data_IF_854601865555
#
_entry.id   IF_854601865555
#
_cell.length_a   1.000
_cell.length_b   1.000
_cell.length_c   1.000
_cell.angle_alpha   90.00
_cell.angle_beta   90.00
_cell.angle_gamma   90.00
#
_symmetry.space_group_name_H-M   'P 1'
#
loop_
_entity.id
_entity.type
_entity.pdbx_description
1 polymer ?
#
# COMPACT_ATOMS: atom_id res chain seq x y z
N UNK A 1 -38.86 -12.46 11.37
CA UNK A 1 -38.00 -13.03 10.56
C UNK A 1 -37.97 -12.25 9.10
N UNK A 2 -36.75 -11.28 8.88
CA UNK A 2 -36.72 -10.94 7.47
C UNK A 2 -35.36 -11.30 6.80
N UNK A 3 -35.58 -11.03 5.53
CA UNK A 3 -33.85 -11.57 4.75
C UNK A 3 -33.76 -10.16 4.37
N UNK A 4 -31.97 -10.07 4.69
CA UNK A 4 -31.60 -9.03 4.57
C UNK A 4 -30.59 -9.11 3.93
N UNK A 5 -30.71 -8.83 2.67
CA UNK A 5 -29.65 -8.92 1.50
C UNK A 5 -28.50 -7.96 1.59
N UNK A 6 -27.50 -9.10 1.10
CA UNK A 6 -25.75 -7.86 1.00
C UNK A 6 -24.92 -7.68 -0.18
N UNK A 7 -24.91 -7.26 -0.72
CA UNK A 7 -24.09 -6.95 -2.19
C UNK A 7 -23.10 -6.34 -1.88
N UNK A 8 -21.87 -7.01 -2.58
CA UNK A 8 -20.45 -5.82 -2.68
C UNK A 8 -20.09 -6.34 -3.86
N UNK A 9 -19.59 -5.14 -4.51
CA UNK A 9 -18.91 -5.14 -6.04
C UNK A 9 -17.30 -3.95 -6.24
N UNK A 10 -16.52 -4.61 -7.12
CA UNK A 10 -15.95 -3.96 -7.12
C UNK A 10 -15.85 -2.53 -7.31
N UNK A 11 -14.82 -1.54 -7.72
CA UNK A 11 -14.68 -0.27 -8.47
C UNK A 11 -15.01 -0.87 -10.12
N UNK A 12 -15.97 -1.28 -10.76
CA UNK A 12 -15.85 -1.09 -11.91
C UNK A 12 -17.87 -1.08 -12.17
N UNK A 13 -18.29 -0.53 -13.44
CA UNK A 13 -19.37 -0.55 -13.77
C UNK A 13 -20.28 -1.83 -13.82
N UNK A 14 -19.43 -2.83 -13.87
CA UNK A 14 -20.20 -4.47 -14.02
C UNK A 14 -20.13 -5.67 -13.63
N UNK A 15 -20.06 -5.42 -12.64
CA UNK A 15 -19.99 -6.63 -11.59
C UNK A 15 -21.00 -7.14 -10.34
N UNK A 16 -22.23 -6.27 -10.52
CA UNK A 16 -22.95 -7.07 -9.19
C UNK A 16 -24.55 -8.02 -9.90
N UNK A 17 -24.51 -8.02 -11.44
CA UNK A 17 -25.33 -8.11 -12.14
C UNK A 17 -25.45 -9.85 -12.28
N UNK A 18 -24.69 -10.46 -11.36
CA UNK A 18 -24.71 -12.16 -11.36
C UNK A 18 -25.06 -12.10 -9.45
N UNK A 19 -24.73 -11.21 -8.93
CA UNK A 19 -25.11 -10.98 -7.82
C UNK A 19 -26.83 -10.72 -7.55
N UNK A 20 -27.22 -9.73 -8.38
CA UNK A 20 -28.58 -9.43 -8.25
C UNK A 20 -29.21 -11.00 -8.92
N UNK A 21 -28.54 -11.26 -10.04
CA UNK A 21 -29.76 -12.43 -10.41
C UNK A 21 -29.57 -13.70 -9.63
N UNK A 22 -28.30 -13.85 -8.45
CA UNK A 22 -28.99 -15.01 -7.86
C UNK A 22 -29.71 -14.35 -6.13
N UNK A 23 -29.83 -13.47 -6.23
CA UNK A 23 -30.65 -12.76 -5.24
C UNK A 23 -32.19 -12.29 -5.58
N UNK A 24 -32.61 -12.40 -7.17
CA UNK A 24 -33.53 -11.69 -7.97
C UNK A 24 -35.10 -11.81 -7.32
N UNK A 25 -35.06 -13.14 -6.86
CA UNK A 25 -36.72 -13.53 -6.11
C UNK A 25 -36.87 -12.41 -4.77
N UNK A 26 -35.93 -12.89 -4.15
CA UNK A 26 -35.85 -11.71 -2.73
C UNK A 26 -35.90 -10.39 -2.86
N UNK A 27 -35.36 -9.88 -3.93
CA UNK A 27 -34.72 -8.43 -4.35
C UNK A 27 -36.25 -7.88 -4.41
N UNK A 28 -37.06 -9.12 -5.83
CA UNK A 28 -38.14 -8.66 -6.06
C UNK A 28 -39.55 -8.68 -5.20
N UNK A 29 -39.38 -9.46 -4.24
CA UNK A 29 -40.03 -9.65 -2.89
C UNK A 29 -39.65 -8.46 -1.83
N UNK A 30 -38.92 -7.42 -2.56
CA UNK A 30 -38.28 -5.88 -1.61
C UNK A 30 -37.93 -6.20 -0.19
N UNK A 31 -36.60 -7.19 0.19
CA UNK A 31 -36.16 -7.87 0.81
C UNK A 31 -35.02 -6.48 0.40
N UNK A 32 -35.05 -5.86 2.11
CA UNK A 32 -33.77 -4.58 2.30
C UNK A 32 -32.21 -4.92 1.78
N UNK A 33 -32.00 -3.81 0.73
CA UNK A 33 -30.20 -4.70 0.54
C UNK A 33 -29.25 -3.61 0.41
N UNK A 34 -28.09 -4.12 1.38
CA UNK A 34 -27.09 -3.02 1.97
C UNK A 34 -25.77 -3.51 0.74
N UNK A 35 -25.30 -2.31 0.71
CA UNK A 35 -24.19 -2.43 -0.58
C UNK A 35 -23.14 -1.75 0.07
N UNK A 36 -21.57 -2.53 -0.45
CA UNK A 36 -20.10 -1.74 -0.33
C UNK A 36 -19.83 -1.82 -1.93
N UNK A 37 -20.19 -0.56 -1.99
CA UNK A 37 -19.45 -0.05 -3.34
C UNK A 37 -18.04 0.19 -3.12
N UNK A 38 -17.38 -0.20 -4.13
CA UNK A 38 -15.73 -0.11 -4.63
C UNK A 38 -14.76 -0.42 -3.65
N UNK A 39 -15.60 -1.29 -2.34
CA UNK A 39 -14.58 -2.19 -1.49
C UNK A 39 -13.67 -3.15 -1.70
N UNK A 40 -12.72 -2.94 -1.34
CA UNK A 40 -11.63 -3.85 -1.53
C UNK A 40 -11.96 -5.39 -0.32
N UNK A 41 -11.40 -6.46 -1.64
CA UNK A 41 -11.70 -7.33 -0.52
C UNK A 41 -10.57 -7.62 0.61
N UNK A 42 -9.33 -6.68 0.79
CA UNK A 42 -8.95 -6.84 1.67
C UNK A 42 -9.36 -6.32 3.26
N UNK A 43 -10.92 -5.51 2.94
CA UNK A 43 -11.51 -4.72 4.17
C UNK A 43 -12.14 -6.35 4.73
N UNK A 44 -12.35 -6.52 6.07
CA UNK A 44 -12.81 -7.79 6.42
C UNK A 44 -14.14 -7.36 6.72
N UNK A 45 -15.05 -8.57 6.60
CA UNK A 45 -16.56 -8.19 6.82
C UNK A 45 -17.15 -7.13 7.36
N UNK A 46 -16.70 -7.29 9.18
CA UNK A 46 -16.66 -6.35 10.16
C UNK A 46 -16.85 -4.67 9.66
N UNK A 47 -16.00 -4.93 9.32
CA UNK A 47 -14.78 -3.39 8.79
C UNK A 47 -15.70 -2.27 8.07
N UNK A 48 -16.82 -3.27 6.45
CA UNK A 48 -17.14 -2.16 5.90
C UNK A 48 -18.44 -1.74 6.21
N UNK A 49 -18.81 -0.45 5.47
CA UNK A 49 -19.88 0.51 5.94
C UNK A 49 -21.21 0.26 5.63
N UNK A 50 -21.36 -0.89 4.43
CA UNK A 50 -23.15 -1.50 4.24
C UNK A 50 -23.03 -2.40 5.06
N UNK A 51 -22.27 -3.63 5.34
CA UNK A 51 -22.37 -4.31 6.15
C UNK A 51 -22.78 -3.98 7.64
N UNK A 52 -22.22 -2.80 8.14
CA UNK A 52 -22.33 -2.76 9.27
C UNK A 52 -23.66 -2.11 9.67
N UNK A 53 -24.19 -1.41 8.79
CA UNK A 53 -25.91 -0.83 9.01
C UNK A 53 -26.72 -2.18 8.63
N UNK A 54 -26.32 -3.01 7.91
CA UNK A 54 -26.86 -4.14 7.80
C UNK A 54 -27.41 -5.17 9.26
N UNK A 55 -26.12 -5.13 9.82
CA UNK A 55 -26.11 -5.74 11.43
C UNK A 55 -27.07 -5.08 12.26
N UNK A 56 -27.21 -3.04 11.98
CA UNK A 56 -27.37 -2.40 13.03
C UNK A 56 -28.81 -2.70 12.60
N UNK A 57 -29.24 -2.41 11.36
CA UNK A 57 -30.92 -2.56 11.25
C UNK A 57 -31.39 -4.15 11.62
N UNK A 58 -30.75 -5.12 11.34
CA UNK A 58 -30.99 -6.84 11.83
C UNK A 58 -31.66 -6.53 13.24
N UNK A 59 -33.04 -7.69 12.97
CA UNK A 59 -33.54 -7.50 14.32
C UNK A 59 -32.93 -9.44 14.42
N UNK A 60 -33.11 -10.01 15.88
CA UNK A 60 -33.22 -11.24 16.18
C UNK A 60 -34.10 -12.37 15.74
N UNK A 61 -33.50 -13.36 14.95
CA UNK A 61 -34.24 -14.05 13.79
C UNK A 61 -34.01 -13.97 12.66
N UNK A 62 -33.44 -13.05 12.08
CA UNK A 62 -33.54 -12.44 10.48
C UNK A 62 -32.33 -12.98 9.58
N UNK A 63 -32.62 -13.25 8.46
CA UNK A 63 -31.42 -14.08 7.59
C UNK A 63 -30.54 -13.08 6.96
N UNK A 64 -29.22 -12.99 6.76
CA UNK A 64 -28.57 -12.33 6.49
C UNK A 64 -28.27 -13.63 5.06
N UNK A 65 -29.01 -12.84 3.62
CA UNK A 65 -28.79 -13.69 2.64
C UNK A 65 -27.46 -12.89 1.83
N UNK A 66 -26.42 -13.59 0.79
CA UNK A 66 -25.45 -13.69 0.12
C UNK A 66 -25.57 -14.07 -1.43
N UNK A 67 -25.31 -13.76 -2.23
CA UNK A 67 -24.99 -14.60 -3.32
C UNK A 67 -24.21 -15.88 -3.60
N UNK A 68 -22.65 -15.09 -2.93
CA UNK A 68 -21.67 -15.81 -2.75
C UNK A 68 -20.83 -15.43 -1.31
N UNK A 69 -20.06 -17.04 -1.55
CA UNK A 69 -19.36 -16.57 0.01
C UNK A 69 -18.23 -15.80 0.17
N UNK A 70 -17.73 -15.56 -1.18
CA UNK A 70 -17.04 -14.20 -1.92
C UNK A 70 -17.05 -12.68 -1.67
N UNK A 71 -18.32 -12.68 -1.98
CA UNK A 71 -19.34 -11.20 -1.84
C UNK A 71 -18.83 -10.71 -0.18
N UNK A 72 -18.71 -11.55 0.64
CA UNK A 72 -19.05 -11.74 2.30
C UNK A 72 -17.43 -11.58 2.53
N UNK A 73 -17.12 -12.79 2.46
CA UNK A 73 -16.02 -13.12 3.21
C UNK A 73 -14.41 -13.37 2.54
N UNK A 74 -13.49 -12.47 2.97
CA UNK A 74 -12.37 -12.85 2.54
C UNK A 74 -11.37 -13.86 2.71
N UNK A 75 -11.14 -14.14 3.86
CA UNK A 75 -10.79 -15.37 4.15
C UNK A 75 -11.72 -16.62 5.19
N UNK A 76 -10.91 -17.49 5.38
CA UNK A 76 -11.90 -18.87 6.23
C UNK A 76 -11.83 -17.85 8.03
N UNK A 77 -10.21 -17.15 8.20
CA UNK A 77 -10.73 -16.62 9.52
C UNK A 77 -11.46 -15.50 9.53
N UNK A 78 -11.81 -14.57 8.24
CA UNK A 78 -13.10 -13.82 8.33
C UNK A 78 -14.77 -14.10 9.14
N UNK A 79 -14.65 -16.03 8.02
CA UNK A 79 -16.06 -16.86 8.40
C UNK A 79 -16.19 -17.40 10.06
N UNK A 80 -14.66 -17.39 10.27
CA UNK A 80 -14.85 -17.86 11.65
C UNK A 80 -14.96 -16.64 13.04
N UNK A 81 -14.29 -15.64 12.69
CA UNK A 81 -14.27 -14.53 13.09
C UNK A 81 -16.32 -14.28 13.18
N UNK A 82 -16.19 -13.95 12.14
CA UNK A 82 -18.11 -13.00 11.95
C UNK A 82 -18.77 -14.43 12.66
N UNK A 83 -19.19 -15.63 12.42
CA UNK A 83 -19.70 -16.49 12.87
C UNK A 83 -20.26 -16.34 14.08
N UNK A 84 -19.31 -15.94 15.20
CA UNK A 84 -19.69 -15.86 16.57
C UNK A 84 -20.67 -14.73 16.63
N UNK A 85 -20.31 -13.70 15.94
CA UNK A 85 -21.26 -12.10 16.02
C UNK A 85 -22.45 -12.24 15.68
N UNK A 86 -22.55 -13.25 14.76
CA UNK A 86 -23.98 -13.35 14.00
C UNK A 86 -24.83 -14.48 14.84
N UNK A 87 -24.32 -15.29 15.69
CA UNK A 87 -24.85 -16.40 16.71
C UNK A 87 -25.47 -15.74 18.03
N UNK A 88 -24.25 -14.96 18.47
CA UNK A 88 -24.89 -14.06 19.55
C UNK A 88 -25.80 -12.69 19.41
N UNK A 89 -25.67 -12.64 17.94
CA UNK A 89 -27.08 -11.75 17.65
C UNK A 89 -28.21 -12.45 17.27
N UNK A 90 -28.46 -13.69 17.27
CA UNK A 90 -29.39 -14.69 16.49
C UNK A 90 -29.67 -14.32 15.34
N UNK A 91 -28.59 -14.41 14.74
CA UNK A 91 -28.96 -13.97 13.08
C UNK A 91 -28.34 -15.60 12.48
N UNK A 92 -29.46 -15.64 10.83
CA UNK A 92 -28.79 -16.46 10.39
C UNK A 92 -27.83 -16.26 8.96
N UNK A 93 -27.14 -16.80 8.49
CA UNK A 93 -26.59 -16.54 7.15
C UNK A 93 -25.97 -17.58 6.23
N UNK A 94 -26.61 -16.94 4.97
CA UNK A 94 -27.26 -18.40 4.17
C UNK A 94 -26.16 -18.03 2.90
N UNK A 95 -26.44 -18.44 2.08
CA UNK A 95 -25.53 -18.34 0.34
C UNK A 95 -26.55 -18.94 -0.20
N UNK A 96 -26.52 -18.17 -1.79
CA UNK A 96 -27.11 -18.72 -2.82
C UNK A 96 -26.62 -19.92 -3.20
N UNK A 97 -24.93 -19.27 -3.98
CA UNK A 97 -24.39 -19.78 -4.58
C UNK A 97 -22.90 -20.45 -4.37
N UNK A 98 -22.55 -21.79 -4.65
CA UNK A 98 -20.91 -22.07 -4.92
C UNK A 98 -21.39 -23.59 -3.53
N UNK A 99 -20.00 -23.54 -2.87
CA UNK A 99 -20.43 -24.71 -2.42
C UNK A 99 -20.90 -24.84 -0.80
N UNK A 100 -21.02 -23.68 -0.28
CA UNK A 100 -21.58 -23.60 0.87
C UNK A 100 -23.13 -22.90 0.83
N UNK A 101 -23.77 -23.18 -0.56
CA UNK A 101 -25.04 -23.13 -0.86
C UNK A 101 -26.12 -23.88 0.08
N UNK A 102 -27.29 -23.22 0.65
CA UNK A 102 -28.18 -24.31 1.15
C UNK A 102 -27.68 -24.50 2.88
N UNK A 103 -26.27 -23.80 3.06
CA UNK A 103 -25.90 -24.30 5.14
C UNK A 103 -26.66 -22.61 5.51
N UNK A 104 -27.00 -22.62 6.37
CA UNK A 104 -26.79 -21.85 7.66
C UNK A 104 -25.21 -21.38 8.19
N UNK A 105 -24.43 -20.75 7.62
CA UNK A 105 -22.94 -20.33 8.21
C UNK A 105 -23.35 -20.09 9.80
N UNK A 106 -24.17 -19.46 10.21
CA UNK A 106 -24.68 -18.87 11.80
C UNK A 106 -25.43 -19.79 12.20
N UNK A 107 -25.57 -20.90 12.29
CA UNK A 107 -26.22 -22.27 12.87
C UNK A 107 -25.30 -22.49 13.79
N UNK A 108 -25.56 -22.72 15.33
CA UNK A 108 -25.15 -23.32 16.49
C UNK A 108 -24.50 -24.95 16.62
N UNK A 109 -24.43 -25.06 15.79
CA UNK A 109 -24.66 -26.83 15.69
C UNK A 109 -23.42 -27.66 15.86
N UNK A 110 -22.76 -28.54 16.22
CA UNK A 110 -21.47 -28.83 16.00
C UNK A 110 -21.23 -29.48 14.90
N UNK A 111 -22.33 -29.64 13.79
CA UNK A 111 -22.01 -30.14 12.54
C UNK A 111 -21.59 -29.36 11.80
N UNK A 112 -22.44 -28.26 11.26
CA UNK A 112 -22.36 -27.08 10.61
C UNK A 112 -20.99 -26.81 11.13
N UNK A 113 -20.74 -26.34 12.72
CA UNK A 113 -19.03 -25.58 12.65
C UNK A 113 -18.26 -26.30 12.35
N UNK A 114 -17.83 -27.94 12.20
CA UNK A 114 -17.03 -28.72 11.60
C UNK A 114 -17.18 -28.89 10.06
N UNK A 115 -18.11 -28.81 9.21
CA UNK A 115 -18.38 -28.42 7.71
C UNK A 115 -18.05 -27.09 7.58
N UNK A 116 -18.17 -25.86 8.20
CA UNK A 116 -17.75 -24.73 8.05
C UNK A 116 -15.93 -25.00 7.79
N UNK A 117 -15.38 -25.14 9.24
CA UNK A 117 -14.60 -25.38 9.06
C UNK A 117 -14.01 -25.95 7.92
N UNK A 118 -14.37 -27.72 7.83
CA UNK A 118 -13.68 -28.40 6.34
C UNK A 118 -13.42 -27.54 5.26
N UNK A 119 -14.74 -26.72 4.91
CA UNK A 119 -14.87 -26.43 3.51
C UNK A 119 -14.29 -24.85 3.67
N UNK A 120 -14.16 -23.83 4.63
CA UNK A 120 -12.95 -23.24 4.67
C UNK A 120 -11.46 -23.70 4.30
N UNK A 121 -11.37 -24.27 4.78
CA UNK A 121 -9.94 -25.25 4.67
C UNK A 121 -9.99 -25.88 2.92
N UNK A 122 -10.39 -26.53 2.88
CA UNK A 122 -10.15 -26.23 1.13
C UNK A 122 -10.68 -25.56 0.51
N UNK A 123 -11.23 -24.31 0.61
CA UNK A 123 -10.90 -22.87 -0.29
C UNK A 123 -9.68 -22.21 0.21
N UNK A 124 -9.01 -22.68 0.86
CA UNK A 124 -7.76 -21.96 1.27
C UNK A 124 -6.83 -22.30 0.82
N UNK A 125 -6.64 -23.88 0.72
CA UNK A 125 -5.87 -25.14 -0.75
C UNK A 125 -5.88 -24.39 -1.75
N UNK A 126 -7.06 -24.29 -2.18
CA UNK A 126 -7.69 -24.06 -3.90
C UNK A 126 -6.91 -22.61 -4.24
N UNK A 127 -7.21 -21.87 -3.01
CA UNK A 127 -6.40 -20.61 -3.23
C UNK A 127 -4.72 -20.30 -3.31
N UNK A 128 -4.26 -20.89 -2.46
CA UNK A 128 -2.54 -21.17 -2.46
C UNK A 128 -2.31 -21.83 -3.74
N UNK A 129 -2.83 -23.30 -3.94
CA UNK A 129 -2.89 -23.80 -5.55
C UNK A 129 -2.78 -23.09 -6.56
N UNK A 130 -3.75 -21.72 -6.95
CA UNK A 130 -3.94 -20.82 -7.61
C UNK A 130 -2.74 -19.61 -7.97
N UNK A 131 -2.47 -19.48 -6.59
CA UNK A 131 -0.81 -18.49 -6.12
C UNK A 131 0.01 -19.51 -6.41
N UNK A 132 0.19 -20.84 -6.11
CA UNK A 132 1.21 -21.88 -6.39
C UNK A 132 1.50 -22.34 -8.30
N UNK A 133 0.45 -22.53 -8.55
CA UNK A 133 0.31 -22.38 -10.45
C UNK A 133 1.09 -21.47 -10.55
N UNK A 134 0.28 -19.75 -10.14
CA UNK A 134 0.64 -18.55 -11.22
C UNK A 134 1.76 -18.53 -10.81
N UNK A 135 2.70 -18.69 -10.07
CA UNK A 135 4.24 -18.21 -9.56
C UNK A 135 4.96 -19.26 -10.38
N UNK A 136 4.77 -20.63 -10.80
CA UNK A 136 5.43 -21.59 -11.44
C UNK A 136 5.46 -21.41 -13.12
N UNK A 137 3.87 -20.69 -13.29
CA UNK A 137 3.32 -20.46 -14.49
C UNK A 137 4.73 -19.14 -14.98
N UNK A 138 4.46 -18.02 -13.83
CA UNK A 138 5.39 -16.82 -14.38
C UNK A 138 6.96 -17.80 -14.37
N UNK A 139 7.59 -18.17 -13.86
CA UNK A 139 8.88 -18.98 -13.42
C UNK A 139 9.19 -19.39 -15.04
N UNK A 140 8.09 -20.81 -15.44
CA UNK A 140 8.88 -21.11 -16.74
C UNK A 140 8.36 -20.07 -17.81
N UNK A 141 8.05 -19.26 -17.93
CA UNK A 141 7.56 -18.29 -18.56
C UNK A 141 9.04 -17.30 -19.23
N UNK A 142 9.53 -17.11 -17.34
CA UNK A 142 10.76 -16.48 -17.07
C UNK A 142 11.85 -17.01 -18.40
N UNK A 143 12.03 -18.63 -17.65
CA UNK A 143 12.95 -19.49 -18.30
C UNK A 143 12.75 -19.23 -19.92
N UNK A 144 11.28 -19.78 -19.88
CA UNK A 144 11.59 -19.51 -21.54
C UNK A 144 12.11 -18.24 -22.50
N UNK A 145 12.45 -17.21 -21.97
CA UNK A 145 13.11 -16.04 -22.40
C UNK A 145 11.60 -15.02 -22.29
N UNK A 146 10.62 -14.84 -22.12
CA UNK A 146 9.73 -14.05 -21.92
C UNK A 146 10.07 -12.87 -21.19
N UNK A 147 9.79 -11.45 -21.26
CA UNK A 147 9.81 -10.38 -20.60
C UNK A 147 8.24 -10.36 -20.14
N UNK A 148 9.35 -10.54 -18.44
CA UNK A 148 7.70 -10.52 -17.93
C UNK A 148 7.89 -8.63 -17.51
N UNK A 149 6.38 -8.60 -16.91
CA UNK A 149 6.27 -7.16 -15.99
C UNK A 149 5.27 -6.17 -17.46
N UNK A 150 5.75 -5.32 -16.89
CA UNK A 150 5.39 -3.72 -17.64
C UNK A 150 6.56 -3.16 -18.88
N UNK A 151 6.10 -3.32 -20.65
CA UNK A 151 6.67 -2.76 -21.21
C UNK A 151 8.71 -1.79 -21.01
N UNK A 152 9.13 -1.91 -21.35
CA UNK A 152 9.85 -0.99 -21.12
C UNK A 152 9.50 0.19 -22.15
N UNK A 153 9.96 1.55 -21.60
CA UNK A 153 9.26 2.90 -22.09
C UNK A 153 10.09 3.31 -23.14
N UNK A 154 11.31 2.76 -23.85
CA UNK A 154 12.11 3.01 -24.48
C UNK A 154 12.53 1.98 -25.39
N UNK A 155 12.78 1.60 -26.68
CA UNK A 155 13.20 0.61 -27.11
C UNK A 155 14.61 0.86 -26.88
N UNK A 156 15.60 -0.33 -27.06
CA UNK A 156 17.06 -0.69 -27.12
C UNK A 156 17.51 0.62 -28.06
N UNK A 157 17.25 1.11 -29.10
CA UNK A 157 18.12 2.26 -29.65
C UNK A 157 17.70 3.82 -29.54
N UNK A 158 16.58 3.78 -28.52
CA UNK A 158 16.43 5.14 -28.28
C UNK A 158 16.70 5.13 -26.97
N UNK A 159 17.24 4.06 -26.17
CA UNK A 159 18.19 4.00 -24.69
C UNK A 159 20.08 4.23 -25.32
N UNK A 160 20.15 3.85 -26.57
CA UNK A 160 21.39 4.34 -26.70
C UNK A 160 21.80 6.05 -27.16
N UNK A 161 21.01 6.42 -28.29
CA UNK A 161 20.71 8.04 -28.50
C UNK A 161 20.53 8.84 -27.07
N UNK A 162 19.71 8.17 -26.00
CA UNK A 162 19.37 8.68 -24.97
C UNK A 162 20.74 8.66 -24.29
N UNK A 163 22.00 7.90 -24.37
CA UNK A 163 22.79 7.66 -23.39
C UNK A 163 23.92 8.21 -23.67
N UNK A 164 24.02 8.22 -25.37
CA UNK A 164 25.13 9.17 -25.90
C UNK A 164 24.49 10.58 -25.88
N UNK A 165 23.37 10.97 -26.36
CA UNK A 165 23.11 12.67 -26.10
C UNK A 165 23.25 13.05 -24.56
N UNK A 166 22.94 12.11 -23.23
CA UNK A 166 23.40 12.40 -21.82
C UNK A 166 24.82 13.14 -21.88
N UNK A 167 26.11 12.14 -22.72
CA UNK A 167 27.28 11.89 -23.01
C UNK A 167 27.38 12.83 -23.67
N UNK A 168 27.01 13.81 -24.32
CA UNK A 168 27.10 15.06 -25.10
C UNK A 168 26.57 16.53 -24.44
N UNK A 169 26.28 16.25 -23.19
CA UNK A 169 26.09 17.07 -21.92
C UNK A 169 24.38 17.61 -21.79
N UNK A 170 23.71 17.06 -22.59
CA UNK A 170 21.97 16.78 -22.82
C UNK A 170 21.31 16.31 -21.57
N UNK A 171 20.67 17.46 -20.60
CA UNK A 171 19.94 17.79 -19.40
C UNK A 171 19.14 16.47 -19.62
N UNK A 172 19.05 16.01 -18.25
CA UNK A 172 17.70 15.06 -18.06
C UNK A 172 16.33 15.51 -18.33
N UNK A 173 16.09 16.38 -17.56
CA UNK A 173 14.47 17.28 -18.59
C UNK A 173 14.59 17.51 -19.83
N UNK A 174 15.31 17.63 -20.45
CA UNK A 174 15.45 18.18 -21.97
C UNK A 174 14.94 16.33 -22.61
N UNK A 175 15.93 15.44 -22.15
CA UNK A 175 15.76 14.23 -22.57
C UNK A 175 14.12 13.66 -22.19
N UNK A 176 13.90 13.79 -21.24
CA UNK A 176 12.34 13.39 -20.70
C UNK A 176 11.25 14.01 -21.40
N UNK A 177 11.67 15.34 -22.41
CA UNK A 177 10.20 15.96 -22.86
C UNK A 177 10.61 15.49 -24.16
N UNK A 178 11.66 15.28 -24.78
CA UNK A 178 11.81 14.63 -26.41
C UNK A 178 11.18 13.14 -26.21
N UNK A 179 11.90 12.30 -25.04
CA UNK A 179 11.13 11.04 -25.48
C UNK A 179 9.63 11.01 -24.57
N UNK A 180 8.76 12.10 -24.35
CA UNK A 180 7.31 12.07 -23.76
C UNK A 180 7.66 10.93 -22.18
N UNK A 181 8.40 10.88 -21.62
CA UNK A 181 8.65 9.88 -20.32
C UNK A 181 8.92 10.95 -18.36
N UNK A 182 8.78 10.21 -18.25
CA UNK A 182 9.05 10.99 -16.40
C UNK A 182 10.70 11.20 -16.51
N UNK A 183 11.33 12.32 -16.19
CA UNK A 183 12.86 12.55 -15.66
C UNK A 183 13.44 11.34 -14.82
N UNK A 184 12.71 10.39 -14.20
CA UNK A 184 12.61 9.46 -13.16
C UNK A 184 13.15 8.34 -14.11
N UNK A 185 12.28 8.14 -14.81
CA UNK A 185 12.76 7.19 -16.06
C UNK A 185 13.90 7.38 -16.96
N UNK A 186 14.03 8.52 -17.09
CA UNK A 186 15.44 8.77 -17.95
C UNK A 186 16.71 8.77 -17.12
N UNK A 187 16.86 9.33 -16.05
CA UNK A 187 17.39 8.49 -14.47
C UNK A 187 17.80 7.44 -14.26
N UNK A 188 16.76 6.30 -14.31
CA UNK A 188 16.73 4.71 -14.20
C UNK A 188 17.67 4.30 -15.60
N UNK A 189 17.33 4.65 -16.67
CA UNK A 189 17.97 4.44 -18.12
C UNK A 189 19.08 4.15 -17.71
N UNK A 190 19.80 5.85 -17.32
CA UNK A 190 20.98 6.41 -17.60
C UNK A 190 21.62 5.49 -16.26
N UNK A 191 21.24 5.55 -14.94
CA UNK A 191 21.55 4.60 -14.13
C UNK A 191 21.91 3.17 -14.93
N UNK A 192 20.92 2.22 -15.36
CA UNK A 192 21.00 0.70 -15.60
C UNK A 192 22.47 1.27 -16.66
N UNK A 193 22.71 1.48 -17.56
CA UNK A 193 23.64 2.07 -19.00
C UNK A 193 25.13 2.50 -18.04
N UNK A 194 25.15 2.76 -16.60
CA UNK A 194 26.25 3.24 -16.24
C UNK A 194 26.89 4.48 -16.58
N UNK A 195 25.96 5.21 -17.81
CA UNK A 195 26.44 6.31 -18.21
C UNK A 195 26.48 7.75 -17.11
N UNK A 196 25.50 7.25 -15.83
CA UNK A 196 25.11 8.14 -14.63
C UNK A 196 25.96 7.69 -13.72
N UNK A 197 27.31 8.30 -13.33
CA UNK A 197 27.83 8.05 -11.85
C UNK A 197 27.05 8.38 -11.07
N UNK A 198 26.58 7.32 -10.63
CA UNK A 198 25.72 7.18 -9.01
C UNK A 198 27.14 6.54 -7.74
N UNK A 199 27.12 6.93 -6.62
CA UNK A 199 28.02 6.81 -5.73
C UNK A 199 27.57 5.72 -5.10
N UNK A 200 27.82 4.36 -4.99
CA UNK A 200 27.46 2.93 -5.37
C UNK A 200 27.53 2.78 -3.24
N UNK A 201 28.24 3.83 -2.85
CA UNK A 201 28.84 3.97 -1.46
C UNK A 201 29.05 5.37 -1.15
N UNK A 202 28.22 5.53 0.45
CA UNK A 202 28.51 6.66 0.85
C UNK A 202 29.89 7.55 1.25
N UNK A 203 30.71 6.41 1.57
CA UNK A 203 32.47 6.84 1.25
C UNK A 203 32.72 7.04 0.01
N UNK A 204 32.16 7.03 -1.49
CA UNK A 204 33.01 7.39 -2.80
C UNK A 204 32.14 9.07 -3.04
N UNK A 205 31.67 9.10 -2.08
CA UNK A 205 31.28 10.74 -1.98
C UNK A 205 32.04 11.70 -1.03
N UNK A 206 33.00 11.38 -0.06
CA UNK A 206 33.96 11.98 1.24
C UNK A 206 35.40 11.60 0.39
N UNK A 207 35.87 10.69 -0.38
CA UNK A 207 36.70 10.72 -0.96
C UNK A 207 37.17 11.28 -2.19
N UNK A 208 36.92 12.51 -2.15
CA UNK A 208 37.68 13.28 -3.63
C UNK A 208 39.43 13.30 -3.38
N UNK A 209 39.82 12.90 -4.51
CA UNK A 209 41.49 12.77 -4.37
C UNK A 209 41.91 14.44 -4.48
N UNK A 210 42.48 14.79 -3.26
CA UNK A 210 43.26 16.02 -2.83
C UNK A 210 45.10 16.00 -3.46
N UNK A 211 45.01 15.65 -4.57
CA UNK A 211 46.14 16.04 -5.56
C UNK A 211 45.91 16.55 -6.92
N UNK A 212 46.56 18.17 -6.47
CA UNK A 212 47.39 18.90 -7.79
C UNK A 212 45.79 19.69 -7.82
N UNK A 213 45.57 21.08 -7.51
CA UNK A 213 46.04 22.25 -8.18
C UNK A 213 45.64 23.69 -7.39
N UNK A 214 46.56 24.11 -6.56
CA UNK A 214 46.85 25.25 -5.71
C UNK A 214 46.65 26.30 -6.18
N UNK A 215 45.23 26.69 -6.04
CA UNK A 215 45.04 27.77 -6.63
C UNK A 215 43.65 28.54 -5.91
N UNK A 216 44.00 28.92 -4.76
CA UNK A 216 43.48 30.10 -3.89
C UNK A 216 42.17 30.71 -4.27
N UNK A 217 40.80 29.78 -3.18
CA UNK A 217 40.24 29.61 -2.87
C UNK A 217 39.87 29.54 -1.71
N UNK A 218 39.71 30.82 -0.57
CA UNK A 218 38.98 30.81 0.21
C UNK A 218 38.12 30.06 1.12
N UNK A 219 38.36 29.02 2.35
CA UNK A 219 37.52 28.01 2.80
C UNK A 219 35.99 29.64 2.97
N UNK A 220 34.82 29.48 2.49
CA UNK A 220 34.45 29.43 2.69
C UNK A 220 33.29 28.69 3.39
N UNK A 221 33.02 28.32 4.66
CA UNK A 221 32.56 27.55 5.45
C UNK A 221 31.47 27.88 5.11
N UNK A 222 30.66 26.48 4.83
CA UNK A 222 29.19 26.45 3.76
C UNK A 222 28.26 26.85 5.25
N UNK A 223 27.49 27.65 5.26
CA UNK A 223 26.34 27.92 6.10
C UNK A 223 25.56 26.76 6.27
N UNK A 224 25.54 25.84 7.37
CA UNK A 224 23.91 25.31 7.54
C UNK A 224 22.61 25.70 7.11
N UNK A 225 22.38 24.97 5.59
CA UNK A 225 21.50 26.07 5.69
C UNK A 225 20.01 25.71 6.09
N UNK A 226 18.86 26.75 6.59
CA UNK A 226 17.57 26.68 7.27
C UNK A 226 16.63 26.39 5.95
N UNK A 227 16.08 24.94 6.54
CA UNK A 227 15.25 24.01 5.00
C UNK A 227 13.69 24.19 6.31
N UNK A 228 12.71 23.52 4.75
CA UNK A 228 11.52 23.77 5.78
C UNK A 228 11.39 22.07 5.46
N UNK A 229 11.00 21.15 6.25
CA UNK A 229 10.91 19.62 5.46
C UNK A 229 9.27 19.39 6.52
N UNK A 230 8.58 18.39 5.77
CA UNK A 230 7.47 18.18 6.85
C UNK A 230 7.89 16.33 7.31
N UNK A 231 7.34 16.68 8.37
CA UNK A 231 8.26 15.24 9.32
C UNK A 231 6.89 14.11 9.79
N UNK A 232 7.07 13.12 9.10
CA UNK A 232 5.73 12.17 9.03
C UNK A 232 5.48 11.94 10.86
N UNK A 233 4.13 11.84 11.15
CA UNK A 233 3.95 11.81 12.38
C UNK A 233 4.35 10.66 13.29
N UNK A 234 4.11 9.34 12.48
CA UNK A 234 5.16 8.57 13.33
C UNK A 234 6.88 8.54 13.78
N UNK A 235 7.20 9.39 12.83
CA UNK A 235 8.61 9.75 13.10
C UNK A 235 8.99 10.93 14.24
N UNK A 236 7.84 11.65 13.96
CA UNK A 236 7.55 12.93 15.29
C UNK A 236 6.99 12.38 16.72
N UNK A 237 6.32 11.38 16.92
CA UNK A 237 6.20 10.43 17.56
C UNK A 237 7.47 9.83 18.28
N UNK A 238 7.51 9.04 17.33
CA UNK A 238 9.15 8.62 18.09
C UNK A 238 9.87 9.25 18.48
N UNK A 239 9.96 10.44 18.01
CA UNK A 239 11.69 11.13 18.36
C UNK A 239 11.18 11.98 19.49
N UNK A 240 10.15 12.04 19.58
CA UNK A 240 9.11 12.67 21.09
C UNK A 240 9.84 12.33 22.15
N UNK A 241 9.89 10.97 22.33
CA UNK A 241 10.34 9.69 23.39
C UNK A 241 12.27 10.11 23.15
N UNK A 242 12.51 9.37 22.10
CA UNK A 242 13.70 8.99 22.12
C UNK A 242 15.49 10.46 21.93
N UNK A 243 14.49 11.80 21.53
CA UNK A 243 15.77 12.29 20.75
C UNK A 243 16.21 13.63 21.81
N UNK A 244 17.22 13.89 21.17
CA UNK A 244 18.02 15.22 21.86
C UNK A 244 16.98 16.34 22.16
N UNK A 245 17.20 17.16 22.84
CA UNK A 245 16.95 18.39 23.57
C UNK A 245 16.31 19.42 22.32
N UNK A 246 17.39 19.56 21.26
CA UNK A 246 17.32 20.22 19.95
C UNK A 246 16.31 20.29 19.14
N UNK A 247 16.38 18.78 18.91
CA UNK A 247 15.64 17.62 17.63
C UNK A 247 13.97 17.71 18.20
N UNK A 248 13.70 18.13 19.79
CA UNK A 248 12.67 18.19 20.65
C UNK A 248 11.83 19.68 20.21
N UNK A 249 12.83 20.30 20.78
CA UNK A 249 12.43 21.68 20.65
C UNK A 249 12.03 22.24 19.00
N UNK A 250 12.71 21.46 18.45
CA UNK A 250 12.63 21.50 16.70
C UNK A 250 11.36 21.10 16.37
N UNK A 251 10.63 19.97 16.78
CA UNK A 251 9.49 19.37 16.48
C UNK A 251 8.04 20.37 17.07
N UNK A 252 8.62 20.50 18.17
CA UNK A 252 7.64 21.43 19.33
C UNK A 252 7.03 22.95 18.48
N UNK A 253 8.37 23.06 17.67
CA UNK A 253 8.08 24.72 17.46
C UNK A 253 7.77 24.78 16.01
N UNK A 254 7.83 23.05 15.40
CA UNK A 254 6.44 22.66 13.67
C UNK A 254 5.57 22.99 14.04
N UNK A 255 4.55 23.08 12.72
CA UNK A 255 3.26 23.34 12.32
C UNK A 255 2.96 21.71 12.11
N UNK A 256 2.02 21.49 13.10
CA UNK A 256 1.07 20.21 12.44
C UNK A 256 -0.03 20.09 11.06
N UNK A 257 0.43 19.42 10.54
CA UNK A 257 -0.51 19.51 9.51
C UNK A 257 -1.38 18.21 9.10
N UNK A 258 -2.55 18.11 9.31
CA UNK A 258 -3.50 16.64 9.32
C UNK A 258 -3.22 16.35 7.59
N UNK A 259 -3.15 14.84 7.72
CA UNK A 259 -3.42 14.28 6.13
C UNK A 259 -4.17 13.00 6.21
N UNK A 260 -5.61 13.28 5.77
CA UNK A 260 -6.70 11.97 6.24
C UNK A 260 -6.21 11.22 7.61
N UNK A 261 -6.11 10.13 7.87
CA UNK A 261 -5.65 9.38 9.27
C UNK A 261 -4.79 9.82 10.01
N UNK A 262 -3.71 10.43 9.21
CA UNK A 262 -2.41 10.55 9.66
C UNK A 262 -2.02 12.08 9.76
N UNK A 263 -0.99 12.21 10.15
CA UNK A 263 -0.21 13.84 10.24
C UNK A 263 1.07 14.44 9.87
N UNK A 264 1.64 15.32 9.31
CA UNK A 264 2.93 16.05 9.16
C UNK A 264 3.30 16.72 10.17
N UNK A 265 4.14 17.10 11.07
CA UNK A 265 5.13 18.20 11.52
C UNK A 265 5.89 19.02 10.28
N UNK A 266 5.30 19.89 10.15
CA UNK A 266 6.41 20.71 9.04
C UNK A 266 7.52 21.58 10.16
N UNK A 267 8.44 21.16 10.25
CA UNK A 267 10.16 21.56 10.68
C UNK A 267 10.88 22.59 10.28
N UNK A 268 10.37 23.51 10.68
CA UNK A 268 12.17 24.82 10.30
C UNK A 268 13.42 24.21 11.05
N UNK A 269 14.66 24.16 10.15
CA UNK A 269 15.64 23.83 10.71
C UNK A 269 16.76 24.09 9.85
N UNK A 270 17.87 24.31 10.60
CA UNK A 270 19.19 23.83 9.67
C UNK A 270 19.00 22.40 8.98
N UNK A 271 19.97 22.26 7.91
CA UNK A 271 19.96 20.86 7.31
C UNK A 271 20.61 19.47 8.27
N UNK A 272 21.72 19.68 8.96
CA UNK A 272 22.25 19.18 9.61
C UNK A 272 21.51 18.05 10.95
N UNK A 273 20.26 19.31 11.51
CA UNK A 273 19.06 18.69 12.35
C UNK A 273 18.11 17.89 11.46
N UNK A 274 17.86 18.19 10.70
CA UNK A 274 17.05 17.33 9.86
C UNK A 274 17.76 15.92 9.61
N UNK A 275 18.79 15.68 9.41
CA UNK A 275 19.90 14.70 9.37
C UNK A 275 19.48 14.06 10.66
N UNK A 276 20.10 14.65 11.29
CA UNK A 276 19.98 14.37 12.88
C UNK A 276 18.42 13.49 13.20
N UNK A 277 17.38 14.11 13.09
CA UNK A 277 16.08 13.32 13.21
C UNK A 277 15.89 12.25 12.30
N UNK A 278 16.55 11.83 11.28
CA UNK A 278 16.69 10.53 10.28
C UNK A 278 17.56 9.77 11.61
N UNK A 279 18.69 9.68 11.48
CA UNK A 279 19.79 8.82 12.50
C UNK A 279 18.96 8.35 13.68
N UNK A 280 18.68 9.25 14.49
CA UNK A 280 17.63 9.01 15.87
C UNK A 280 16.95 8.28 15.49
N UNK A 281 15.73 8.27 14.38
CA UNK A 281 14.34 7.33 14.27
C UNK A 281 14.67 6.36 13.89
N UNK A 282 15.68 5.69 13.25
CA UNK A 282 16.25 4.63 12.62
C UNK A 282 16.18 3.04 13.66
N UNK A 283 16.47 3.30 14.73
CA UNK A 283 16.47 1.91 15.76
C UNK A 283 15.15 1.22 15.64
N UNK A 284 13.86 2.46 16.24
CA UNK A 284 12.90 2.07 16.78
C UNK A 284 11.42 1.74 15.66
N UNK A 285 11.82 2.37 14.86
CA UNK A 285 10.59 2.40 13.41
C UNK A 285 10.88 1.46 12.43
N UNK A 286 12.16 0.89 12.41
CA UNK A 286 12.34 -0.28 11.48
C UNK A 286 11.70 -1.92 12.10
N UNK A 287 10.68 -1.88 12.90
CA UNK A 287 10.40 -2.81 13.62
C UNK A 287 9.02 -3.08 12.93
N UNK A 288 8.43 -1.86 12.93
CA UNK A 288 6.81 -2.17 12.37
C UNK A 288 7.16 -1.37 10.66
N UNK A 289 6.14 -2.58 9.80
CA UNK A 289 6.25 -2.00 8.08
C UNK A 289 5.48 -0.51 7.85
N UNK A 290 5.10 0.36 8.53
CA UNK A 290 4.59 1.59 9.02
C UNK A 290 5.38 2.69 9.04
N UNK A 291 6.20 2.00 10.38
CA UNK A 291 7.65 2.78 10.66
C UNK A 291 8.50 2.95 9.58
N UNK A 292 8.81 1.78 8.86
CA UNK A 292 9.88 1.40 7.62
C UNK A 292 9.49 2.77 6.62
N UNK A 293 8.23 2.69 6.34
CA UNK A 293 7.79 3.55 5.06
C UNK A 293 7.84 5.04 5.94
N UNK A 294 7.19 5.44 6.73
CA UNK A 294 7.48 6.83 7.63
C UNK A 294 8.72 7.10 7.24
N UNK A 295 9.98 6.47 7.97
CA UNK A 295 11.57 7.13 8.08
C UNK A 295 12.17 6.81 6.63
N UNK A 296 11.45 6.29 5.67
CA UNK A 296 12.33 6.18 4.58
C UNK A 296 11.32 7.31 3.71
N UNK A 297 9.63 7.84 4.12
CA UNK A 297 9.56 9.00 3.51
C UNK A 297 10.29 10.47 4.13
N UNK A 298 10.48 10.40 5.44
CA UNK A 298 11.36 11.28 5.84
C UNK A 298 12.78 11.88 5.09
N UNK A 299 13.36 10.78 4.89
CA UNK A 299 14.26 10.61 4.40
C UNK A 299 15.06 10.65 3.00
N UNK A 300 13.79 10.80 2.25
CA UNK A 300 13.52 10.96 0.95
C UNK A 300 13.02 12.61 0.91
N UNK A 301 12.37 13.22 1.66
CA UNK A 301 12.25 14.33 2.14
C UNK A 301 13.14 15.49 2.15
N UNK A 302 14.14 14.62 2.99
CA UNK A 302 15.69 15.40 3.52
C UNK A 302 16.35 15.49 2.31
N UNK A 303 16.55 14.31 1.91
CA UNK A 303 17.67 13.86 0.49
C UNK A 303 17.12 15.20 -0.82
N UNK A 304 15.96 15.06 -1.03
CA UNK A 304 15.34 16.38 -1.88
C UNK A 304 15.49 17.66 -1.70
N UNK A 305 15.74 17.96 -0.61
CA UNK A 305 15.92 19.57 -0.43
C UNK A 305 17.63 19.47 -0.27
N UNK A 306 18.38 18.84 0.49
CA UNK A 306 19.62 18.63 0.19
C UNK A 306 20.25 18.69 -1.29
N UNK A 307 19.75 18.35 -2.08
CA UNK A 307 20.19 18.50 -3.70
C UNK A 307 19.33 20.09 -4.34
N UNK A 308 18.46 20.89 -3.63
CA UNK A 308 18.19 22.23 -4.27
C UNK A 308 18.90 22.91 -3.72
N UNK A 309 19.87 23.10 -2.44
CA UNK A 309 20.92 24.25 -2.28
C UNK A 309 21.73 23.94 -2.07
#
# INVERSE_FOLDING_TARGET
MADLLYLRHSTDTQTDARQRHALAALLAAGAPAYEDPATSSRVLSLHRKGFKELLDDAAVGDTIRIADAARLFRSVADIIALRPVLIRRGLHLRVESGLLSGIDLASDDPGTKMMVSVLAAVLEFQRDMISENTKEGVAAAAAAGKTLGRPAALDEGEVVELVEAFGEGAAVKALARQYGIAPKTVRRVLDAAGARKVPNDLSELLDGDDQDDVDDRQEQAAADPVVVVDVPGLVAEHLADVADAGVRQALDGGQTIRRGQGYSVRVTAPLSMHVAMIEQSSTGLMQSPAGRKAHRIHSDRVTSVRITH
#
